data_IF_259733219374
#
_entry.id   IF_259733219374
#
_cell.length_a   1.000
_cell.length_b   1.000
_cell.length_c   1.000
_cell.angle_alpha   90.00
_cell.angle_beta   90.00
_cell.angle_gamma   90.00
#
_symmetry.space_group_name_H-M   'P 1'
#
loop_
_entity.id
_entity.type
_entity.pdbx_description
1 polymer ?
#
# COMPACT_ATOMS: atom_id res chain seq x y z
N UNK A 1 -23.15 23.02 28.67
CA UNK A 1 -21.24 24.01 28.61
C UNK A 1 -20.65 22.96 28.70
N UNK A 2 -20.76 21.87 30.21
CA UNK A 2 -20.22 20.92 30.00
C UNK A 2 -20.12 19.44 29.40
N UNK A 3 -21.55 19.19 28.88
CA UNK A 3 -21.63 18.38 27.60
C UNK A 3 -20.91 19.16 26.03
N UNK A 4 -20.38 20.34 26.02
CA UNK A 4 -19.55 20.87 25.08
C UNK A 4 -18.54 20.71 25.43
N UNK A 5 -17.33 20.71 26.66
CA UNK A 5 -16.54 20.58 27.07
C UNK A 5 -16.10 19.02 26.77
N UNK A 6 -16.66 18.32 26.96
CA UNK A 6 -16.45 16.77 26.96
C UNK A 6 -16.58 16.44 25.42
N UNK A 7 -17.54 17.15 24.48
CA UNK A 7 -17.66 16.78 22.98
C UNK A 7 -16.37 17.24 22.74
N UNK A 8 -15.24 18.56 23.23
CA UNK A 8 -13.98 19.24 22.72
C UNK A 8 -13.48 18.15 23.15
N UNK A 9 -12.55 18.00 24.31
CA UNK A 9 -11.92 16.59 24.73
C UNK A 9 -12.27 15.66 23.83
N UNK A 10 -12.77 14.84 23.52
CA UNK A 10 -13.05 13.73 23.19
C UNK A 10 -13.15 13.87 21.32
N UNK A 11 -13.29 14.98 20.69
CA UNK A 11 -12.24 15.67 19.49
C UNK A 11 -11.19 15.81 19.89
N UNK A 12 -10.64 16.63 20.76
CA UNK A 12 -9.07 16.75 20.91
C UNK A 12 -7.95 15.28 20.89
N UNK A 13 -8.69 14.64 22.07
CA UNK A 13 -8.10 12.90 21.60
C UNK A 13 -8.26 11.85 20.49
N UNK A 14 -9.27 12.70 19.58
CA UNK A 14 -9.55 12.01 18.53
C UNK A 14 -8.93 12.28 16.86
N UNK A 15 -8.47 13.70 17.37
CA UNK A 15 -7.64 14.48 16.22
C UNK A 15 -5.97 13.92 16.24
N UNK A 16 -5.98 13.80 17.93
CA UNK A 16 -4.43 13.01 18.25
C UNK A 16 -3.93 11.98 17.52
N UNK A 17 -5.17 11.15 17.96
CA UNK A 17 -4.67 9.76 17.30
C UNK A 17 -4.65 9.50 15.38
N UNK A 18 -5.29 10.30 15.17
CA UNK A 18 -5.44 10.25 13.61
C UNK A 18 -3.96 11.25 13.31
N UNK A 19 -3.95 12.02 13.37
CA UNK A 19 -2.55 12.56 13.18
C UNK A 19 -1.22 12.48 13.90
N UNK A 20 -0.61 10.49 14.23
CA UNK A 20 0.44 10.17 13.93
C UNK A 20 0.67 10.16 13.07
N UNK A 21 1.26 11.54 12.53
CA UNK A 21 2.17 11.63 11.38
C UNK A 21 3.54 11.10 11.50
N UNK A 22 3.87 9.91 11.17
CA UNK A 22 4.88 9.05 10.96
C UNK A 22 5.93 10.10 10.66
N UNK A 23 6.92 9.83 11.78
CA UNK A 23 8.30 10.58 12.05
C UNK A 23 9.06 9.80 10.56
N UNK A 24 10.32 10.72 10.22
CA UNK A 24 11.17 9.83 8.84
C UNK A 24 12.20 8.75 9.51
N UNK A 25 12.06 8.05 10.99
CA UNK A 25 12.25 7.15 11.59
C UNK A 25 11.58 6.17 11.00
N UNK A 26 10.32 6.12 11.14
CA UNK A 26 9.39 4.89 11.27
C UNK A 26 9.43 4.77 9.35
N UNK A 27 9.17 5.80 8.57
CA UNK A 27 9.12 5.76 7.31
C UNK A 27 11.12 4.88 6.51
N UNK A 28 11.85 5.07 7.22
CA UNK A 28 13.19 4.42 6.97
C UNK A 28 13.30 2.91 7.69
N UNK A 29 12.24 2.73 8.69
CA UNK A 29 12.17 0.93 8.79
C UNK A 29 11.46 0.55 7.80
N UNK A 30 10.24 1.34 7.93
CA UNK A 30 9.40 1.05 6.77
C UNK A 30 10.01 0.38 5.35
N UNK A 31 10.61 1.68 4.96
CA UNK A 31 12.25 0.92 3.48
C UNK A 31 12.59 -0.18 4.08
N UNK A 32 13.75 0.04 4.92
CA UNK A 32 14.15 -1.51 5.20
C UNK A 32 13.29 -2.76 5.11
N UNK A 33 12.27 -2.99 5.59
CA UNK A 33 11.46 -3.98 5.18
C UNK A 33 11.34 -4.42 4.09
N UNK A 34 10.69 -3.03 3.19
CA UNK A 34 10.57 -3.32 1.46
C UNK A 34 11.41 -3.80 1.21
N UNK A 35 13.19 -3.58 1.07
CA UNK A 35 13.83 -3.99 0.85
C UNK A 35 13.73 -6.01 0.95
N UNK A 36 13.59 -6.48 1.99
CA UNK A 36 13.16 -8.04 1.77
C UNK A 36 11.62 -8.63 0.62
N UNK A 37 11.51 -8.92 0.04
CA UNK A 37 10.70 -8.81 -1.30
C UNK A 37 9.51 -9.75 -1.11
N UNK A 38 9.46 -10.33 0.52
CA UNK A 38 8.63 -11.13 0.23
C UNK A 38 7.68 -10.66 1.82
N UNK A 39 8.48 -9.89 2.43
CA UNK A 39 7.89 -9.28 3.37
C UNK A 39 7.15 -7.92 3.38
N UNK A 40 7.92 -7.39 2.27
CA UNK A 40 7.11 -6.26 1.07
C UNK A 40 5.61 -6.37 1.07
N UNK A 41 5.46 -7.22 0.19
CA UNK A 41 3.97 -8.07 -0.01
C UNK A 41 2.88 -8.64 1.26
N UNK A 42 3.67 -9.55 2.02
CA UNK A 42 2.44 -9.42 3.25
C UNK A 42 2.73 -8.15 4.37
N UNK A 43 3.16 -7.21 4.14
CA UNK A 43 2.80 -6.27 4.78
C UNK A 43 2.02 -5.29 4.14
N UNK A 44 1.68 -4.81 3.07
CA UNK A 44 0.95 -4.15 2.17
C UNK A 44 -0.37 -4.65 2.34
N UNK A 45 -0.40 -5.98 2.36
CA UNK A 45 -1.74 -6.73 2.57
C UNK A 45 -2.17 -6.46 3.93
N UNK A 46 -1.34 -6.39 5.13
CA UNK A 46 -1.23 -6.48 6.59
C UNK A 46 -2.05 -4.53 6.66
N UNK A 47 -1.38 -3.78 6.35
CA UNK A 47 -1.55 -2.34 6.01
C UNK A 47 -2.35 -2.01 5.30
N UNK A 48 -2.75 -2.48 4.08
CA UNK A 48 -3.99 -2.29 3.19
C UNK A 48 -5.25 -2.74 3.43
N UNK A 49 -5.04 -4.38 4.18
CA UNK A 49 -7.06 -4.78 4.54
C UNK A 49 -6.82 -4.62 6.25
N UNK A 50 -6.17 -4.60 6.90
CA UNK A 50 -6.11 -4.62 8.48
C UNK A 50 -6.40 -3.08 8.90
N UNK A 51 -6.09 -2.92 10.59
CA UNK A 51 -6.40 -2.28 11.17
C UNK A 51 -6.29 -0.52 10.06
N UNK A 52 -6.81 0.70 10.95
CA UNK A 52 -6.46 1.81 10.77
C UNK A 52 -5.10 2.54 10.89
N UNK A 53 -4.33 2.14 9.66
CA UNK A 53 -2.88 2.62 9.81
C UNK A 53 -2.57 3.89 9.32
N UNK A 54 -1.75 4.56 9.11
CA UNK A 54 -1.26 5.78 8.45
C UNK A 54 -0.22 5.26 7.43
N UNK A 55 0.24 4.29 7.56
CA UNK A 55 0.70 3.38 6.11
C UNK A 55 -0.72 2.56 4.96
N UNK A 56 -1.43 3.00 5.24
CA UNK A 56 -2.81 1.97 4.67
C UNK A 56 -2.72 2.87 3.25
N UNK A 57 -2.61 4.28 3.23
CA UNK A 57 -2.97 5.01 1.90
C UNK A 57 -1.79 4.64 0.79
N UNK A 58 -0.43 4.16 1.36
CA UNK A 58 0.45 3.95 0.39
C UNK A 58 0.50 2.31 -0.05
N UNK A 59 0.47 1.87 1.23
CA UNK A 59 -0.06 -0.04 0.99
C UNK A 59 -1.02 0.04 -0.16
N UNK A 60 -2.00 0.49 -0.46
CA UNK A 60 -2.88 0.42 -1.38
C UNK A 60 -2.81 0.62 -2.96
N UNK A 61 -2.26 2.04 -2.64
CA UNK A 61 -1.38 2.23 -3.97
C UNK A 61 -0.72 1.74 -4.73
N UNK A 62 0.29 1.23 -4.01
CA UNK A 62 1.37 -0.02 -4.04
C UNK A 62 1.13 -1.68 -4.75
N UNK A 63 -0.28 -1.87 -3.84
CA UNK A 63 -1.00 -2.95 -4.97
C UNK A 63 -1.97 -2.57 -5.87
N UNK A 64 -1.76 -1.49 -5.86
CA UNK A 64 -2.95 -1.06 -7.13
C UNK A 64 -1.99 -1.04 -8.25
N UNK A 65 -0.79 -0.51 -8.21
CA UNK A 65 0.58 -0.82 -9.04
C UNK A 65 0.86 -1.95 -9.52
N UNK A 66 0.93 -3.13 -8.72
CA UNK A 66 1.52 -4.38 -8.51
C UNK A 66 0.58 -4.66 -9.47
N UNK A 67 -0.91 -4.65 -9.48
CA UNK A 67 -2.13 -5.42 -9.83
C UNK A 67 -2.12 -4.59 -11.45
N UNK A 68 -1.43 -3.24 -12.07
CA UNK A 68 -1.68 -2.82 -13.09
C UNK A 68 0.19 -3.21 -13.59
N UNK A 69 0.73 -3.54 -12.96
CA UNK A 69 1.97 -4.11 -13.58
C UNK A 69 1.63 -5.55 -14.22
N UNK A 70 1.12 -6.36 -13.32
CA UNK A 70 0.74 -7.89 -13.67
C UNK A 70 -0.06 -7.56 -14.99
N UNK A 71 -1.14 -7.09 -14.85
CA UNK A 71 -2.01 -7.03 -16.38
C UNK A 71 -1.17 -6.14 -17.41
N UNK A 72 -0.04 -5.49 -17.95
CA UNK A 72 0.80 -5.10 -18.14
C UNK A 72 1.72 -6.01 -18.63
N UNK A 73 1.68 -6.50 -17.72
CA UNK A 73 2.79 -8.21 -17.89
C UNK A 73 2.33 -9.10 -18.82
N UNK A 74 1.17 -9.25 -18.61
CA UNK A 74 0.40 -10.17 -19.25
C UNK A 74 0.03 -10.36 -21.16
N UNK A 75 -0.35 -8.61 -20.92
CA UNK A 75 -0.15 -8.37 -22.78
C UNK A 75 0.70 -8.24 -23.51
N UNK A 76 2.02 -7.79 -22.58
CA UNK A 76 3.16 -8.04 -22.83
C UNK A 76 3.92 -8.96 -23.51
N UNK A 77 3.97 -10.13 -22.22
CA UNK A 77 4.24 -11.27 -23.02
C UNK A 77 3.47 -12.23 -23.45
N UNK A 78 2.35 -11.93 -23.46
CA UNK A 78 1.18 -12.30 -24.38
C UNK A 78 1.55 -12.12 -25.87
N UNK A 79 1.51 -10.69 -26.06
CA UNK A 79 1.76 -10.63 -27.64
C UNK A 79 3.72 -10.84 -28.01
N UNK A 80 4.33 -11.05 -27.01
CA UNK A 80 5.61 -11.41 -28.06
C UNK A 80 5.49 -12.65 -28.11
N UNK A 81 4.88 -13.70 -26.91
CA UNK A 81 4.90 -14.92 -27.28
C UNK A 81 3.91 -15.55 -28.06
N UNK A 82 2.85 -14.57 -29.00
CA UNK A 82 2.02 -14.47 -29.60
C UNK A 82 2.81 -14.82 -31.10
N UNK A 83 3.65 -13.57 -31.17
CA UNK A 83 4.56 -13.55 -32.12
C UNK A 83 5.44 -14.43 -32.31
N UNK A 84 6.31 -14.46 -31.23
CA UNK A 84 7.30 -16.08 -31.08
C UNK A 84 6.92 -17.04 -32.00
N UNK A 85 5.28 -17.44 -31.55
CA UNK A 85 4.89 -18.67 -31.71
C UNK A 85 4.47 -18.84 -33.32
N UNK A 86 3.76 -17.36 -33.66
CA UNK A 86 3.97 -17.54 -35.41
C UNK A 86 5.04 -17.49 -35.86
N UNK A 87 6.01 -16.99 -35.68
CA UNK A 87 7.38 -17.38 -36.42
C UNK A 87 7.47 -18.80 -36.12
N UNK A 88 7.54 -19.23 -35.11
CA UNK A 88 8.30 -20.81 -35.33
C UNK A 88 6.78 -21.74 -35.57
N UNK A 89 5.94 -21.55 -36.52
CA UNK A 89 4.99 -22.04 -37.15
C UNK A 89 5.04 -22.37 -38.58
N UNK A 90 6.22 -21.09 -39.11
CA UNK A 90 6.34 -21.43 -40.39
C UNK A 90 7.80 -21.74 -41.01
#
# INVERSE_FOLDING_TARGET
MESLEKVQEQRYDTHEKSAKDMTVGEWLITMLILVIPIVNIVMLFIWGFGSPDPRRNYARASLIWMAICIVLMIIFYGAIFAFIFSMNTY
#
